data_IF_328088203216
#
_entry.id   IF_328088203216
#
_cell.length_a   1.000
_cell.length_b   1.000
_cell.length_c   1.000
_cell.angle_alpha   90.00
_cell.angle_beta   90.00
_cell.angle_gamma   90.00
#
_symmetry.space_group_name_H-M   'P 1'
#
loop_
_entity.id
_entity.type
_entity.pdbx_description
1 polymer ?
#
# COMPACT_ATOMS: atom_id res chain seq x y z
N UNK A 1 5.57 2.45 -9.23
CA UNK A 1 4.49 2.31 -9.35
C UNK A 1 4.74 1.60 -10.75
N UNK A 2 3.72 0.19 -10.99
CA UNK A 2 3.84 -1.12 -11.61
C UNK A 2 2.52 -0.86 -12.83
N UNK A 3 2.87 -0.57 -14.31
CA UNK A 3 1.70 -0.83 -14.82
C UNK A 3 1.33 -1.69 -15.32
N UNK A 4 0.24 -2.25 -15.86
CA UNK A 4 -0.62 -3.61 -16.36
C UNK A 4 0.21 -4.70 -17.02
N UNK A 5 1.38 -3.92 -17.53
CA UNK A 5 2.01 -4.80 -18.37
C UNK A 5 3.38 -5.18 -18.00
N UNK A 6 3.82 -5.08 -16.16
CA UNK A 6 4.76 -5.23 -15.22
C UNK A 6 3.84 -5.50 -14.59
N UNK A 7 2.77 -6.22 -14.05
CA UNK A 7 2.02 -6.92 -12.98
C UNK A 7 2.93 -8.68 -12.87
N UNK A 8 3.20 -9.15 -14.16
CA UNK A 8 3.71 -10.15 -13.88
C UNK A 8 5.35 -10.65 -13.74
N UNK A 9 6.07 -8.97 -13.98
CA UNK A 9 7.46 -8.76 -13.71
C UNK A 9 7.76 -7.04 -13.48
N UNK A 10 7.40 -7.07 -12.34
CA UNK A 10 7.85 -5.68 -11.90
C UNK A 10 8.93 -4.75 -11.76
N UNK A 11 8.82 -3.57 -11.76
CA UNK A 11 10.14 -2.96 -12.52
C UNK A 11 10.18 -2.24 -10.85
N UNK A 12 10.76 -1.75 -10.01
CA UNK A 12 11.24 -1.60 -8.68
C UNK A 12 12.67 -0.47 -8.74
N UNK A 13 12.88 0.25 -10.01
CA UNK A 13 13.96 0.74 -10.01
C UNK A 13 13.21 2.54 -10.05
N UNK A 14 12.10 2.82 -10.28
CA UNK A 14 11.64 4.07 -10.63
C UNK A 14 11.82 4.98 -9.20
N UNK A 15 11.51 6.36 -9.72
CA UNK A 15 11.66 7.42 -8.61
C UNK A 15 12.38 7.08 -7.72
N UNK A 16 12.54 8.46 -6.53
CA UNK A 16 13.62 8.52 -6.00
C UNK A 16 13.70 8.31 -4.75
N UNK A 17 12.53 7.46 -4.23
CA UNK A 17 11.79 7.70 -2.98
C UNK A 17 12.75 6.02 -2.44
N UNK A 18 13.15 5.30 -3.28
CA UNK A 18 14.02 3.93 -2.66
C UNK A 18 15.56 4.44 -2.06
N UNK A 19 16.29 5.73 -2.85
CA UNK A 19 17.27 6.21 -2.40
C UNK A 19 17.29 7.03 -1.42
N UNK A 20 15.74 7.74 -1.07
CA UNK A 20 15.63 8.69 0.11
C UNK A 20 15.84 7.81 1.25
N UNK A 21 14.84 6.34 1.31
CA UNK A 21 14.64 5.18 2.09
C UNK A 21 15.82 5.55 2.35
N UNK A 22 16.75 4.46 1.67
CA UNK A 22 18.35 4.03 2.00
C UNK A 22 19.36 5.10 2.88
N UNK A 23 19.26 5.91 2.27
CA UNK A 23 19.99 7.12 2.71
C UNK A 23 19.84 7.61 4.40
N UNK A 24 18.14 7.60 4.43
CA UNK A 24 18.04 8.47 5.51
C UNK A 24 17.77 7.02 6.62
N UNK A 25 17.67 5.68 6.29
CA UNK A 25 18.26 4.80 6.99
C UNK A 25 19.66 4.20 7.53
N UNK A 26 20.68 4.70 6.29
CA UNK A 26 22.19 4.90 6.85
C UNK A 26 22.47 6.10 7.75
N UNK A 27 21.66 6.90 8.06
CA UNK A 27 21.80 7.71 8.84
C UNK A 27 20.99 7.57 10.06
N UNK A 28 20.28 7.14 10.22
CA UNK A 28 19.63 6.62 11.48
C UNK A 28 19.27 5.30 11.62
N UNK A 29 19.45 4.31 11.45
CA UNK A 29 19.12 2.64 11.39
C UNK A 29 18.08 2.37 12.49
N UNK A 30 17.60 3.16 13.56
CA UNK A 30 16.43 3.37 14.20
C UNK A 30 14.82 4.11 13.49
N UNK A 31 15.13 4.56 12.00
CA UNK A 31 13.66 5.47 11.43
C UNK A 31 12.64 4.78 11.16
N UNK A 32 11.65 4.74 11.35
CA UNK A 32 10.67 4.25 11.40
C UNK A 32 10.54 4.66 9.88
N UNK A 33 9.83 3.63 8.74
CA UNK A 33 9.72 4.04 7.79
C UNK A 33 8.44 3.70 7.70
N UNK A 34 7.24 4.82 7.16
CA UNK A 34 6.11 4.24 6.84
C UNK A 34 5.46 4.45 5.02
N UNK A 35 4.68 3.78 4.26
CA UNK A 35 4.59 4.13 3.06
C UNK A 35 2.78 4.08 3.07
N UNK A 36 2.37 5.43 2.20
CA UNK A 36 0.96 5.60 2.14
C UNK A 36 0.70 5.66 0.38
N UNK A 37 -0.10 4.82 -0.16
CA UNK A 37 -0.49 5.15 -1.67
C UNK A 37 -1.51 6.57 -1.53
N UNK A 38 -1.07 7.63 -2.34
CA UNK A 38 -2.11 9.06 -2.35
C UNK A 38 -2.82 8.97 -3.98
N UNK A 39 -2.34 7.41 -4.81
CA UNK A 39 -3.23 7.25 -5.39
C UNK A 39 -2.53 5.82 -6.09
N UNK A 40 -3.59 5.26 -7.02
CA UNK A 40 -3.45 4.11 -8.02
C UNK A 40 -3.39 3.98 -9.52
N UNK A 41 -2.62 3.13 -9.93
CA UNK A 41 -3.19 3.06 -11.43
C UNK A 41 -4.13 2.31 -11.45
N UNK A 42 -5.01 3.32 -12.70
CA UNK A 42 -6.21 3.13 -12.79
C UNK A 42 -6.75 1.67 -13.63
N UNK A 43 -5.99 0.70 -13.76
CA UNK A 43 -6.07 -0.62 -13.83
C UNK A 43 -6.70 -1.40 -12.60
N UNK A 44 -6.34 -1.36 -11.84
CA UNK A 44 -6.41 -1.60 -9.97
C UNK A 44 -7.87 -1.74 -10.34
N UNK A 45 -8.63 -0.38 -10.64
CA UNK A 45 -10.26 -0.34 -9.79
C UNK A 45 -10.91 0.31 -11.06
N UNK A 46 -10.63 -0.01 -12.33
CA UNK A 46 -11.48 0.38 -13.47
C UNK A 46 -11.88 1.84 -13.58
N UNK A 47 -10.50 2.84 -13.60
CA UNK A 47 -10.25 4.14 -13.41
C UNK A 47 -10.73 4.36 -14.70
N UNK A 48 -11.11 5.28 -15.33
CA UNK A 48 -10.95 5.97 -16.31
C UNK A 48 -10.11 6.71 -16.33
N UNK A 49 -9.40 6.21 -17.77
CA UNK A 49 -8.00 6.97 -17.94
C UNK A 49 -8.88 9.10 -18.35
N UNK A 50 -9.93 8.77 -18.35
CA UNK A 50 -10.97 10.24 -18.75
C UNK A 50 -11.22 10.43 -17.19
N UNK A 51 -10.76 12.13 -16.90
CA UNK A 51 -11.27 12.13 -15.63
C UNK A 51 -13.08 12.35 -15.72
N UNK A 52 -13.92 11.20 -15.97
CA UNK A 52 -15.36 11.10 -16.27
C UNK A 52 -15.87 11.07 -14.82
N UNK A 53 -15.89 12.47 -13.94
CA UNK A 53 -16.79 12.76 -13.16
C UNK A 53 -17.92 11.61 -12.63
N UNK A 54 -18.77 11.21 -13.44
CA UNK A 54 -19.61 10.52 -13.56
C UNK A 54 -18.94 9.16 -13.13
N UNK A 55 -18.44 8.14 -13.17
CA UNK A 55 -17.68 7.41 -12.98
C UNK A 55 -15.88 7.46 -12.66
N UNK A 56 -15.63 7.46 -11.42
CA UNK A 56 -14.50 7.71 -11.20
C UNK A 56 -13.39 6.29 -10.60
N UNK A 57 -14.22 5.28 -11.02
CA UNK A 57 -13.52 3.95 -10.77
C UNK A 57 -13.31 3.65 -9.00
N UNK A 58 -13.45 2.49 -8.57
CA UNK A 58 -12.89 2.41 -7.28
C UNK A 58 -11.89 1.50 -7.46
N UNK A 59 -10.86 1.72 -6.38
CA UNK A 59 -9.44 0.81 -6.03
C UNK A 59 -9.86 -0.16 -5.64
N UNK A 60 -10.97 -0.29 -4.62
CA UNK A 60 -11.19 -1.08 -3.56
C UNK A 60 -12.38 -2.24 -4.13
N UNK A 61 -12.66 -2.46 -5.49
CA UNK A 61 -13.66 -3.09 -6.34
C UNK A 61 -13.19 -4.46 -6.56
N UNK A 62 -11.79 -4.85 -6.30
CA UNK A 62 -11.07 -5.65 -6.55
C UNK A 62 -9.72 -5.56 -5.22
N UNK A 63 -10.35 -5.73 -3.61
CA UNK A 63 -9.28 -5.91 -2.54
C UNK A 63 -8.51 -6.49 -2.50
N UNK A 64 -8.39 -7.86 -3.23
CA UNK A 64 -7.40 -8.91 -3.44
C UNK A 64 -6.44 -8.71 -4.65
N UNK A 65 -6.90 -7.95 -5.86
CA UNK A 65 -5.52 -7.16 -6.62
C UNK A 65 -5.13 -5.78 -6.35
N UNK A 66 -5.48 -4.98 -5.31
CA UNK A 66 -4.93 -3.78 -5.40
C UNK A 66 -4.01 -4.35 -3.63
N UNK A 67 -4.50 -5.11 -2.84
CA UNK A 67 -3.34 -5.64 -1.82
C UNK A 67 -2.52 -6.13 -2.44
N UNK A 68 -2.47 -6.78 -3.36
CA UNK A 68 -1.63 -7.97 -4.23
C UNK A 68 -0.16 -6.67 -4.69
N UNK A 69 -0.89 -5.88 -5.43
CA UNK A 69 -0.11 -4.74 -5.71
C UNK A 69 0.72 -4.05 -5.18
N UNK A 70 0.25 -3.39 -3.88
CA UNK A 70 0.89 -2.72 -2.58
C UNK A 70 1.61 -3.82 -2.00
N UNK A 71 1.37 -5.19 -1.65
CA UNK A 71 2.53 -6.22 -1.45
C UNK A 71 3.28 -6.50 -2.08
N UNK A 72 3.33 -6.62 -3.50
CA UNK A 72 4.42 -6.31 -4.80
C UNK A 72 5.50 -4.93 -3.68
N UNK A 73 5.03 -3.47 -3.52
CA UNK A 73 5.76 -3.00 -3.42
C UNK A 73 6.98 -3.29 -2.41
N UNK A 74 6.26 -3.97 -1.09
CA UNK A 74 7.00 -4.49 -0.05
C UNK A 74 8.14 -5.74 -0.20
N UNK A 75 7.86 -6.46 -1.38
CA UNK A 75 8.54 -7.27 -1.77
C UNK A 75 9.93 -6.59 -2.58
N UNK A 76 9.59 -5.49 -3.75
CA UNK A 76 10.61 -5.17 -3.91
C UNK A 76 10.87 -3.98 -3.12
N UNK A 77 11.09 -3.44 -2.49
CA UNK A 77 11.61 -2.75 -1.23
C UNK A 77 12.71 -3.65 -0.28
N UNK A 78 12.36 -4.73 -0.44
CA UNK A 78 12.87 -5.50 0.77
C UNK A 78 13.98 -6.69 -0.14
N UNK A 79 13.73 -6.91 -1.62
CA UNK A 79 14.57 -7.56 -2.35
C UNK A 79 15.48 -7.07 -3.66
N UNK A 80 15.26 -5.64 -3.83
CA UNK A 80 15.81 -5.16 -4.69
C UNK A 80 16.73 -4.16 -3.96
N UNK A 81 16.37 -3.21 -3.05
CA UNK A 81 17.04 -2.56 -2.24
C UNK A 81 17.41 -2.54 -0.76
N UNK A 82 16.64 -3.75 -0.23
CA UNK A 82 17.49 -4.23 1.37
C UNK A 82 16.16 -3.31 2.10
N UNK A 83 14.96 -2.50 2.09
CA UNK A 83 14.27 -1.68 2.98
C UNK A 83 13.64 -2.45 3.55
N UNK A 84 13.47 -2.16 4.90
CA UNK A 84 12.45 -2.67 5.78
C UNK A 84 11.32 -1.79 5.62
N UNK A 85 10.41 -1.93 5.44
CA UNK A 85 8.89 -0.72 6.01
C UNK A 85 8.22 -1.15 6.85
N UNK A 86 7.91 -0.40 8.12
CA UNK A 86 7.65 -0.79 9.27
C UNK A 86 5.87 -0.55 9.33
N UNK A 87 5.65 0.33 8.45
CA UNK A 87 4.14 0.99 8.34
C UNK A 87 3.63 0.83 7.33
N UNK A 88 2.42 0.82 7.06
CA UNK A 88 1.57 0.91 5.45
C UNK A 88 0.11 1.95 5.88
N UNK A 89 0.06 2.79 5.34
CA UNK A 89 -1.38 3.58 5.66
C UNK A 89 -2.32 2.88 3.74
N UNK A 90 -3.90 3.27 4.14
CA UNK A 90 -4.42 2.56 3.07
C UNK A 90 -4.53 3.52 2.20
N UNK A 91 -5.02 4.65 2.00
CA UNK A 91 -5.22 5.61 0.96
C UNK A 91 -5.30 7.63 1.35
N UNK A 92 -4.45 8.01 1.41
CA UNK A 92 -4.27 8.95 1.62
C UNK A 92 -5.79 10.06 1.72
N UNK A 93 -6.00 10.73 2.56
CA UNK A 93 -7.15 11.97 2.56
C UNK A 93 -8.36 11.35 1.82
N UNK A 94 -8.59 9.41 1.88
CA UNK A 94 -9.98 8.98 1.28
C UNK A 94 -10.32 8.59 2.36
N UNK A 95 -11.60 7.66 1.73
CA UNK A 95 -12.28 6.84 2.80
C UNK A 95 -11.61 5.38 2.43
N UNK A 96 -11.18 5.15 3.91
CA UNK A 96 -11.10 3.44 3.81
C UNK A 96 -12.14 2.35 3.70
N UNK A 97 -11.62 1.19 2.68
CA UNK A 97 -12.27 -0.10 3.24
C UNK A 97 -12.28 -0.68 3.82
N UNK A 98 -12.88 -1.33 4.87
CA UNK A 98 -12.59 -2.70 5.68
C UNK A 98 -12.18 -3.21 5.57
N UNK A 99 -13.18 -4.55 4.40
CA UNK A 99 -12.75 -5.63 3.87
C UNK A 99 -11.31 -5.78 2.69
N UNK A 100 -11.09 -4.52 2.27
CA UNK A 100 -9.40 -4.09 1.84
C UNK A 100 -8.47 -4.19 2.91
N UNK A 101 -9.01 -3.36 4.12
CA UNK A 101 -7.88 -3.42 5.31
C UNK A 101 -7.57 -4.81 5.48
N UNK A 102 -8.46 -5.54 6.00
CA UNK A 102 -8.40 -7.03 6.17
C UNK A 102 -8.04 -7.87 5.21
N UNK A 103 -8.06 -7.62 3.85
CA UNK A 103 -7.47 -8.54 2.78
C UNK A 103 -5.96 -7.93 3.04
N UNK A 104 -5.36 -7.09 3.18
CA UNK A 104 -4.35 -6.24 3.25
C UNK A 104 -3.35 -6.51 3.99
N UNK A 105 -3.62 -6.76 5.35
CA UNK A 105 -3.57 -7.96 5.97
C UNK A 105 -3.15 -9.29 6.53
N UNK A 106 -4.22 -10.20 5.48
CA UNK A 106 -3.78 -11.18 5.32
C UNK A 106 -2.88 -11.69 4.36
N UNK A 107 -2.65 -10.68 3.05
CA UNK A 107 -1.20 -10.31 1.99
C UNK A 107 -0.07 -10.90 2.45
N UNK A 108 -0.19 -9.23 3.06
CA UNK A 108 1.46 -9.10 4.11
C UNK A 108 1.88 -10.12 5.10
N UNK A 109 0.72 -11.04 5.61
CA UNK A 109 1.35 -11.92 6.37
C UNK A 109 1.18 -13.52 5.58
N UNK A 110 0.98 -13.52 4.79
CA UNK A 110 1.21 -14.62 3.30
C UNK A 110 2.56 -14.19 2.95
N UNK A 111 2.51 -12.95 2.69
CA UNK A 111 4.04 -12.89 1.96
C UNK A 111 5.40 -12.79 3.06
N UNK A 112 5.06 -12.81 4.42
CA UNK A 112 5.96 -12.88 5.39
C UNK A 112 6.45 -11.55 6.03
N UNK A 113 5.30 -10.58 6.08
CA UNK A 113 5.67 -9.34 6.50
C UNK A 113 4.45 -8.96 7.74
N UNK A 114 4.79 -9.85 8.67
CA UNK A 114 3.60 -10.39 9.64
C UNK A 114 4.23 -9.00 10.66
N UNK A 115 5.30 -8.38 10.71
CA UNK A 115 5.92 -7.23 11.16
C UNK A 115 5.13 -6.12 10.92
N UNK A 116 4.70 -5.78 9.86
CA UNK A 116 4.56 -4.15 9.33
C UNK A 116 2.93 -4.00 10.17
N UNK A 117 3.12 -2.59 10.54
CA UNK A 117 1.74 -2.07 10.61
C UNK A 117 1.06 -1.72 9.99
N UNK A 118 -0.10 -1.85 10.07
CA UNK A 118 -1.21 -0.87 9.39
C UNK A 118 -2.10 0.16 9.96
N UNK A 119 -1.54 1.38 9.14
CA UNK A 119 -2.09 2.64 10.09
C UNK A 119 -3.51 3.09 9.13
N UNK A 120 -4.86 3.26 9.60
CA UNK A 120 -5.49 3.57 9.11
C UNK A 120 -6.81 5.08 10.25
N UNK A 121 -7.66 5.91 9.16
CA UNK A 121 -7.87 5.77 7.91
C UNK A 121 -6.98 6.65 7.36
N UNK A 122 -6.18 7.40 7.87
CA UNK A 122 -5.45 8.64 7.31
C UNK A 122 -6.71 9.52 5.95
N UNK A 123 -7.30 10.01 7.09
CA UNK A 123 -8.70 10.76 6.39
C UNK A 123 -9.42 11.80 7.78
N UNK A 124 -9.36 12.99 7.11
CA UNK A 124 -10.22 13.86 8.59
C UNK A 124 -11.46 13.42 9.17
N UNK A 125 -12.07 12.66 8.36
CA UNK A 125 -13.60 11.97 9.01
C UNK A 125 -13.35 11.10 10.04
N UNK A 126 -12.37 10.84 10.32
CA UNK A 126 -12.28 9.42 11.52
C UNK A 126 -10.62 9.59 12.43
N UNK A 127 -10.57 9.13 13.87
CA UNK A 127 -9.34 9.50 14.36
C UNK A 127 -8.18 8.12 13.52
N UNK A 128 -7.10 8.89 13.71
CA UNK A 128 -6.38 7.85 13.29
C UNK A 128 -5.91 7.10 14.15
N UNK A 129 -5.67 5.42 14.05
CA UNK A 129 -5.53 4.22 15.08
C UNK A 129 -4.70 3.34 14.28
N UNK A 130 -4.21 2.44 15.10
CA UNK A 130 -3.76 1.46 14.67
C UNK A 130 -4.98 0.24 14.24
N UNK A 131 -4.68 0.00 13.26
CA UNK A 131 -5.95 -1.12 13.66
C UNK A 131 -5.32 -2.32 13.84
N UNK A 132 -5.58 -2.96 14.93
CA UNK A 132 -5.28 -4.12 15.97
C UNK A 132 -6.08 -5.19 15.66
N UNK A 133 -7.51 -4.85 15.10
CA UNK A 133 -8.00 -5.93 15.01
C UNK A 133 -8.44 -6.45 13.39
N UNK A 134 -8.44 -7.05 12.83
CA UNK A 134 -8.33 -7.03 11.16
C UNK A 134 -9.42 -8.10 11.27
N UNK A 135 -10.21 -8.65 12.57
CA UNK A 135 -11.58 -9.49 12.38
C UNK A 135 -11.03 -10.43 13.53
N UNK A 136 -12.11 -10.60 14.29
CA UNK A 136 -13.32 -11.47 14.79
C UNK A 136 -14.35 -11.22 14.79
N UNK A 137 -15.24 -10.49 13.53
CA UNK A 137 -16.36 -10.77 13.46
C UNK A 137 -17.14 -12.17 13.71
N UNK A 138 -17.21 -12.69 15.05
CA UNK A 138 -18.26 -13.28 15.18
C UNK A 138 -20.00 -12.49 14.68
#
# INVERSE_FOLDING_TARGET
MNSRAERDSPIFSRGFEWWMMREARKRNPGLLISILPSGFPGWLGNMSARFDRMSPGNPYAHPELLADYVVQYFIGARRVHGIVIDMVGVWNERLYNRDYVVTLRRQLDYAGFTAVKIIAPDSGLYPQSFIEDFGSNE
#
